data_IF_112716975392
#
_entry.id   IF_112716975392
#
_cell.length_a   1.000
_cell.length_b   1.000
_cell.length_c   1.000
_cell.angle_alpha   90.00
_cell.angle_beta   90.00
_cell.angle_gamma   90.00
#
_symmetry.space_group_name_H-M   'P 1'
#
loop_
_entity.id
_entity.type
_entity.pdbx_description
1 polymer ?
#
# COMPACT_ATOMS: atom_id res chain seq x y z
N UNK A 1 -11.15 31.49 -40.61
CA UNK A 1 -10.02 30.42 -40.24
C UNK A 1 -9.59 30.58 -38.67
N UNK A 2 -10.35 31.40 -37.79
CA UNK A 2 -10.18 31.71 -36.53
C UNK A 2 -11.28 30.99 -35.38
N UNK A 3 -12.17 30.37 -35.82
CA UNK A 3 -12.74 29.84 -35.10
C UNK A 3 -13.30 28.16 -34.87
N UNK A 4 -12.21 27.69 -35.03
CA UNK A 4 -12.07 26.23 -34.85
C UNK A 4 -11.08 26.26 -34.31
N UNK A 5 -9.92 26.60 -33.79
CA UNK A 5 -9.06 26.44 -33.32
C UNK A 5 -9.56 26.73 -31.29
N UNK A 6 -10.94 27.38 -30.63
CA UNK A 6 -11.08 27.37 -30.00
C UNK A 6 -11.74 25.97 -29.24
N UNK A 7 -12.68 25.06 -30.22
CA UNK A 7 -13.16 23.88 -29.55
C UNK A 7 -11.66 22.77 -29.39
N UNK A 8 -10.67 22.53 -29.73
CA UNK A 8 -9.51 21.09 -29.53
C UNK A 8 -8.86 21.91 -28.47
N UNK A 9 -9.28 23.13 -27.99
CA UNK A 9 -8.46 23.38 -26.30
C UNK A 9 -9.14 23.28 -25.23
N UNK A 10 -10.56 23.02 -25.36
CA UNK A 10 -11.81 22.64 -24.53
C UNK A 10 -11.29 20.91 -23.93
N UNK A 11 -10.71 20.43 -24.98
CA UNK A 11 -10.83 18.78 -24.72
C UNK A 11 -9.93 18.26 -23.93
N UNK A 12 -8.64 18.93 -23.54
CA UNK A 12 -7.26 18.10 -22.99
C UNK A 12 -7.45 18.63 -21.16
N UNK A 13 -8.41 18.88 -21.09
CA UNK A 13 -8.61 19.30 -19.09
C UNK A 13 -9.26 18.07 -18.39
N UNK A 14 -9.38 16.70 -18.86
CA UNK A 14 -9.93 15.90 -17.48
C UNK A 14 -8.48 14.47 -17.64
N UNK A 15 -7.40 15.15 -16.64
CA UNK A 15 -6.70 13.92 -16.37
C UNK A 15 -7.54 13.31 -15.02
N UNK A 16 -7.80 11.94 -15.13
CA UNK A 16 -8.02 11.43 -13.89
C UNK A 16 -6.54 11.76 -12.63
N UNK A 17 -7.51 12.36 -11.76
CA UNK A 17 -6.04 12.22 -10.96
C UNK A 17 -6.49 10.55 -10.13
N UNK A 18 -5.33 9.59 -10.24
CA UNK A 18 -5.61 8.15 -9.59
C UNK A 18 -4.93 8.90 -8.19
N UNK A 19 -5.78 8.56 -7.00
CA UNK A 19 -5.53 8.36 -5.54
C UNK A 19 -4.42 7.75 -5.40
N UNK A 20 -2.98 8.01 -4.94
CA UNK A 20 -2.22 6.67 -4.62
C UNK A 20 -2.58 6.97 -3.08
N UNK A 21 -2.58 6.03 -2.30
CA UNK A 21 -2.56 6.09 -0.78
C UNK A 21 -0.96 6.20 -0.88
N UNK A 22 -0.70 6.74 0.18
CA UNK A 22 1.00 6.70 0.32
C UNK A 22 1.13 6.37 1.70
N UNK A 23 2.59 5.39 2.30
CA UNK A 23 2.87 5.21 4.26
C UNK A 23 3.42 6.69 4.10
N UNK A 24 3.48 7.75 5.49
CA UNK A 24 4.46 8.41 5.43
C UNK A 24 5.37 7.93 6.64
N UNK A 25 6.48 7.60 6.24
CA UNK A 25 7.75 7.41 7.43
C UNK A 25 8.64 8.42 7.56
N UNK A 26 8.11 8.98 8.84
CA UNK A 26 9.10 10.29 9.58
C UNK A 26 8.69 11.14 7.97
N UNK A 27 9.81 11.66 7.38
CA UNK A 27 10.26 12.49 6.43
C UNK A 27 10.19 11.86 4.98
N UNK A 28 9.90 10.51 5.23
CA UNK A 28 10.13 9.86 3.19
C UNK A 28 8.33 9.39 3.49
N UNK A 29 8.38 9.71 2.07
CA UNK A 29 6.82 8.86 1.49
C UNK A 29 7.38 7.17 0.67
N UNK A 30 6.80 6.90 0.76
CA UNK A 30 6.58 5.39 0.42
C UNK A 30 4.95 5.01 -0.18
N UNK A 31 5.01 4.38 -1.54
CA UNK A 31 3.84 4.31 -2.54
C UNK A 31 4.05 2.72 -3.04
N UNK A 32 2.91 2.55 -3.90
CA UNK A 32 3.02 1.17 -4.48
C UNK A 32 4.16 1.20 -5.50
N UNK A 33 4.79 0.41 -5.81
CA UNK A 33 6.37 -0.11 -6.65
C UNK A 33 7.50 0.49 -5.66
N UNK A 34 7.15 0.21 -4.68
CA UNK A 34 8.50 0.57 -3.94
C UNK A 34 8.98 -0.72 -2.90
N UNK A 35 10.41 -0.71 -3.42
CA UNK A 35 10.68 -2.18 -2.72
C UNK A 35 10.27 -2.35 -1.19
N UNK A 36 10.38 -3.97 -0.80
CA UNK A 36 10.35 -3.65 1.21
C UNK A 36 11.71 -3.48 1.02
N UNK A 37 12.87 -3.04 0.69
CA UNK A 37 13.89 -3.16 0.94
C UNK A 37 14.67 -1.47 1.57
N UNK A 38 13.39 -0.72 0.19
CA UNK A 38 13.40 0.70 0.69
C UNK A 38 12.72 0.87 1.81
N UNK A 39 11.48 0.06 1.91
CA UNK A 39 10.05 0.06 3.27
C UNK A 39 11.11 0.01 4.47
N UNK A 40 11.65 -0.96 4.15
CA UNK A 40 12.53 -1.28 6.00
C UNK A 40 13.53 0.07 6.17
N UNK A 41 14.43 0.32 5.06
CA UNK A 41 15.22 1.02 5.35
C UNK A 41 14.85 2.20 5.82
N UNK A 42 13.69 2.63 5.52
CA UNK A 42 12.96 3.91 5.29
C UNK A 42 11.82 4.31 6.64
N UNK A 43 11.31 2.83 6.96
CA UNK A 43 10.15 2.42 7.98
C UNK A 43 10.72 2.28 9.11
N UNK A 44 11.93 0.93 9.30
CA UNK A 44 11.95 0.06 9.85
C UNK A 44 11.25 -1.22 10.33
N UNK A 45 11.26 -2.04 10.97
CA UNK A 45 10.55 -3.32 11.05
C UNK A 45 9.02 -2.69 11.05
N UNK A 46 8.18 -3.59 11.04
CA UNK A 46 6.28 -3.55 11.11
C UNK A 46 6.35 -3.88 12.41
N UNK A 47 5.36 -3.51 13.12
CA UNK A 47 4.78 -4.00 14.48
C UNK A 47 4.68 -5.72 14.26
N UNK A 48 3.59 -6.14 13.10
CA UNK A 48 3.34 -6.94 12.71
C UNK A 48 3.19 -7.33 11.11
N UNK A 49 3.69 -8.50 10.82
CA UNK A 49 3.72 -9.47 9.27
C UNK A 49 2.72 -10.27 9.43
N UNK A 50 1.82 -9.91 8.65
CA UNK A 50 0.92 -11.45 8.60
C UNK A 50 0.85 -12.33 6.83
N UNK A 51 0.94 -13.15 7.04
CA UNK A 51 0.56 -14.00 5.42
C UNK A 51 -0.50 -13.79 4.84
N UNK A 52 -0.58 -13.74 3.61
CA UNK A 52 -2.02 -13.23 3.07
C UNK A 52 -1.91 -14.52 2.06
N UNK A 53 -2.91 -15.50 2.38
CA UNK A 53 -3.32 -16.37 2.07
C UNK A 53 -4.85 -16.64 1.05
N UNK A 54 -4.47 -17.63 0.00
CA UNK A 54 -6.19 -17.64 -0.39
C UNK A 54 -6.63 -19.19 -1.01
N UNK A 55 -7.38 -19.24 -1.12
CA UNK A 55 -7.74 -20.84 -1.57
C UNK A 55 -7.73 -20.85 -3.28
N UNK A 56 -6.38 -21.92 -3.39
CA UNK A 56 -6.36 -22.58 -5.54
C UNK A 56 -7.01 -23.90 -5.02
N UNK A 57 -7.37 -24.32 -6.33
CA UNK A 57 -7.61 -25.68 -6.53
C UNK A 57 -6.51 -26.02 -7.51
N UNK A 58 -5.63 -27.18 -7.12
CA UNK A 58 -4.98 -28.22 -7.59
C UNK A 58 -5.45 -28.91 -8.81
N UNK A 59 -4.07 -29.60 -9.80
CA UNK A 59 -4.28 -30.32 -11.27
C UNK A 59 -5.01 -31.92 -10.86
N UNK A 60 -5.59 -31.61 -9.52
CA UNK A 60 -6.00 -32.92 -8.86
C UNK A 60 -7.61 -32.66 -8.11
N UNK A 61 -8.09 -31.33 -8.12
CA UNK A 61 -9.69 -31.30 -7.88
C UNK A 61 -9.35 -31.27 -6.39
N UNK A 62 -7.97 -30.81 -5.54
CA UNK A 62 -8.15 -30.53 -4.20
C UNK A 62 -7.50 -29.01 -3.87
N UNK A 63 -8.71 -28.71 -3.12
CA UNK A 63 -8.37 -27.44 -2.55
C UNK A 63 -7.02 -26.98 -1.50
N UNK A 64 -6.53 -26.37 -1.72
CA UNK A 64 -4.92 -25.68 -1.38
C UNK A 64 -5.04 -24.05 -0.56
N UNK A 65 -4.10 -23.94 0.33
CA UNK A 65 -4.02 -22.63 0.81
C UNK A 65 -2.64 -22.30 -0.12
N UNK A 66 -2.51 -21.60 -0.87
CA UNK A 66 -1.27 -20.66 -1.06
C UNK A 66 -1.31 -19.15 -0.26
N UNK A 67 0.20 -19.35 -0.66
CA UNK A 67 0.54 -17.41 0.33
C UNK A 67 0.64 -16.58 -1.25
N UNK A 68 0.77 -15.77 -1.28
CA UNK A 68 0.38 -14.48 -2.47
C UNK A 68 1.11 -13.86 -2.13
N UNK A 69 0.90 -13.22 -0.64
CA UNK A 69 1.77 -11.65 -0.18
C UNK A 69 1.84 -11.89 1.19
N UNK A 70 1.81 -10.58 1.38
CA UNK A 70 2.35 -10.47 3.24
C UNK A 70 2.09 -8.73 2.80
N UNK A 71 0.74 -8.71 4.50
CA UNK A 71 0.29 -7.87 4.75
C UNK A 71 1.34 -6.90 6.22
N UNK A 72 2.38 -5.89 6.23
CA UNK A 72 2.40 -5.34 6.56
C UNK A 72 2.23 -3.83 7.81
N UNK A 73 2.14 -4.01 9.24
CA UNK A 73 0.89 -3.30 10.36
C UNK A 73 2.39 -2.37 10.83
N UNK A 74 2.10 -0.89 10.06
CA UNK A 74 3.06 0.26 10.89
C UNK A 74 2.40 1.10 11.88
N UNK A 75 2.86 1.25 13.45
CA UNK A 75 1.95 1.68 14.00
C UNK A 75 3.22 2.91 14.04
N UNK A 76 2.17 4.00 14.07
CA UNK A 76 2.79 5.39 13.67
C UNK A 76 1.94 6.54 15.26
N UNK A 77 1.85 5.46 16.35
CA UNK A 77 1.31 6.62 17.32
C UNK A 77 -0.08 6.97 17.43
N UNK A 78 -0.89 6.96 18.46
CA UNK A 78 -2.28 6.91 18.83
C UNK A 78 -2.98 8.08 17.89
N UNK A 79 -2.14 9.20 17.28
CA UNK A 79 -2.41 10.39 16.71
C UNK A 79 -2.68 10.25 14.80
N UNK A 80 -2.71 8.43 14.56
CA UNK A 80 -2.55 8.31 13.58
C UNK A 80 -2.92 7.00 13.39
N UNK A 81 -3.63 6.78 12.08
CA UNK A 81 -4.26 5.28 11.49
C UNK A 81 -2.99 4.53 11.61
N UNK A 82 -2.71 3.16 11.60
CA UNK A 82 -1.86 2.51 11.62
C UNK A 82 -1.98 1.97 9.84
N UNK A 83 -1.07 2.02 9.56
CA UNK A 83 -0.72 2.06 7.92
C UNK A 83 -0.61 0.22 7.80
N UNK A 84 -1.44 0.14 7.05
CA UNK A 84 -1.30 -1.70 6.54
C UNK A 84 -1.03 -1.53 5.22
N UNK A 85 0.12 -2.01 4.89
CA UNK A 85 0.84 -2.48 3.23
C UNK A 85 1.26 -3.80 2.70
N UNK A 86 0.29 -3.86 1.80
CA UNK A 86 0.28 -5.37 1.21
C UNK A 86 1.45 -5.23 0.10
N UNK A 87 2.03 -6.56 0.71
CA UNK A 87 3.75 -6.69 -0.40
C UNK A 87 3.43 -8.34 -1.33
N UNK A 88 3.43 -8.42 -2.25
CA UNK A 88 3.76 -9.25 -3.37
C UNK A 88 5.20 -8.94 -3.72
N UNK A 89 5.72 -10.42 -3.72
CA UNK A 89 7.09 -10.72 -4.45
C UNK A 89 8.22 -9.37 -4.59
N UNK A 90 8.07 -9.21 -2.83
CA UNK A 90 8.68 -8.19 -2.58
C UNK A 90 8.64 -6.24 -2.61
N UNK A 91 7.48 -5.99 -3.73
CA UNK A 91 7.02 -5.09 -4.06
C UNK A 91 5.90 -4.30 -3.25
N UNK A 92 5.57 -3.48 -2.75
CA UNK A 92 4.15 -2.56 -2.01
C UNK A 92 3.49 -2.79 -3.08
N UNK A 93 1.97 -2.98 -3.26
CA UNK A 93 1.04 -3.33 -4.47
C UNK A 93 -0.27 -2.63 -3.96
N UNK A 94 -0.20 -2.38 -2.48
CA UNK A 94 -1.26 -1.71 -2.01
C UNK A 94 -1.04 -1.03 -0.06
N UNK A 95 -1.63 0.01 -0.18
CA UNK A 95 -1.32 0.92 0.86
C UNK A 95 -2.76 1.59 1.42
N UNK A 96 -3.27 0.87 2.86
CA UNK A 96 -4.36 1.33 3.24
C UNK A 96 -4.16 1.45 4.99
N UNK A 97 -5.39 2.23 5.04
CA UNK A 97 -5.76 3.11 6.83
C UNK A 97 -6.19 1.80 7.27
N UNK A 98 -5.13 0.97 8.40
CA UNK A 98 -6.28 0.40 9.33
C UNK A 98 -6.51 1.15 10.41
N UNK A 99 -6.89 0.63 11.93
CA UNK A 99 -7.40 0.56 12.94
C UNK A 99 -6.60 2.22 13.99
N UNK A 100 -7.20 2.98 14.60
CA UNK A 100 -6.49 3.71 15.15
C UNK A 100 -5.01 2.82 16.30
N UNK A 101 -3.87 3.84 15.48
CA UNK A 101 -2.41 3.66 16.35
C UNK A 101 -2.68 3.48 17.62
N UNK A 102 -1.90 2.54 18.21
CA UNK A 102 -1.73 2.32 19.91
C UNK A 102 -0.22 3.34 20.22
N UNK A 103 -0.26 3.72 21.66
CA UNK A 103 0.93 3.81 22.46
C UNK A 103 1.39 2.37 22.42
N UNK A 104 2.97 2.76 21.94
CA UNK A 104 3.64 1.46 22.11
C UNK A 104 3.99 1.44 23.82
N UNK A 105 3.39 0.81 24.63
CA UNK A 105 3.49 0.40 25.93
C UNK A 105 5.05 0.01 25.64
N UNK A 106 6.25 0.35 26.11
CA UNK A 106 7.20 -0.21 26.43
C UNK A 106 6.88 -1.66 27.36
N UNK A 107 6.38 -2.62 26.91
CA UNK A 107 6.53 -3.73 28.20
C UNK A 107 7.87 -3.44 28.84
N UNK A 108 7.21 -2.97 30.30
CA UNK A 108 8.74 -2.93 31.67
C UNK A 108 9.72 -4.36 31.56
#
# INVERSE_FOLDING_TARGET
MMRECLLVFWLLGMVPAALADMVRCKDTLITEGDSTALLLIKCGEPLLKEDLTRFEENGFGAKITVKYGERWTYNFGKQRFMQMVTVVNGEVVEIENGPPGESSRTIP
#
